data_IF_640108738429
#
_entry.id   IF_640108738429
#
_cell.length_a   1.000
_cell.length_b   1.000
_cell.length_c   1.000
_cell.angle_alpha   90.00
_cell.angle_beta   90.00
_cell.angle_gamma   90.00
#
_symmetry.space_group_name_H-M   'P 1'
#
loop_
_entity.id
_entity.type
_entity.pdbx_description
1 polymer ?
#
# COMPACT_ATOMS: atom_id res chain seq x y z
N UNK A 1 -10.49 1.44 21.58
CA UNK A 1 -11.09 2.00 23.15
C UNK A 1 -10.48 1.08 23.94
N UNK A 2 -10.61 1.77 25.12
CA UNK A 2 -9.74 1.49 26.50
C UNK A 2 -10.14 -0.56 26.36
N UNK A 3 -11.52 -0.47 26.54
CA UNK A 3 -12.36 -2.19 26.64
C UNK A 3 -11.74 -2.89 25.58
N UNK A 4 -11.34 -2.37 24.19
CA UNK A 4 -10.76 -3.33 23.01
C UNK A 4 -9.35 -3.89 23.50
N UNK A 5 -8.81 -2.44 23.99
CA UNK A 5 -7.32 -2.93 24.12
C UNK A 5 -6.55 -3.62 25.15
N UNK A 6 -7.83 -3.88 26.48
CA UNK A 6 -7.69 -4.71 27.39
C UNK A 6 -8.11 -5.90 26.69
N UNK A 7 -8.81 -6.14 25.65
CA UNK A 7 -9.25 -7.25 24.65
C UNK A 7 -7.73 -8.31 24.38
N UNK A 8 -7.64 -7.36 23.17
CA UNK A 8 -5.89 -7.36 22.91
C UNK A 8 -5.43 -8.09 23.29
N UNK A 9 -5.18 -7.14 24.37
CA UNK A 9 -3.93 -7.64 25.54
C UNK A 9 -3.83 -8.78 26.05
N UNK A 10 -5.15 -9.18 26.30
CA UNK A 10 -5.42 -10.83 27.11
C UNK A 10 -5.74 -11.79 26.31
N UNK A 11 -6.34 -11.46 24.80
CA UNK A 11 -5.93 -12.46 23.48
C UNK A 11 -4.48 -12.83 22.99
N UNK A 12 -3.65 -11.32 23.17
CA UNK A 12 -2.67 -11.77 22.85
C UNK A 12 -1.32 -12.40 23.78
N UNK A 13 -1.35 -12.15 25.25
CA UNK A 13 -0.67 -12.89 26.38
C UNK A 13 -1.33 -14.24 26.49
N UNK A 14 -0.47 -14.65 25.58
CA UNK A 14 -0.48 -16.50 26.02
C UNK A 14 -0.02 -16.98 27.70
N UNK A 15 1.05 -16.25 28.07
CA UNK A 15 1.85 -16.57 29.51
C UNK A 15 0.94 -16.20 30.73
N UNK A 16 0.29 -15.63 30.92
CA UNK A 16 -0.74 -14.39 31.39
C UNK A 16 -0.17 -13.75 32.65
N UNK A 17 1.31 -12.92 32.23
CA UNK A 17 2.11 -11.86 32.84
C UNK A 17 1.91 -10.81 32.44
N UNK A 18 2.46 -9.76 33.04
CA UNK A 18 2.03 -8.60 33.25
C UNK A 18 2.47 -7.51 32.11
N UNK A 19 2.90 -8.39 30.93
CA UNK A 19 3.37 -8.17 29.87
C UNK A 19 3.32 -8.55 28.33
N UNK A 20 3.30 -7.45 26.94
CA UNK A 20 3.79 -8.67 26.06
C UNK A 20 4.89 -9.21 25.67
N UNK A 21 5.60 -10.09 25.28
CA UNK A 21 6.63 -10.32 24.74
C UNK A 21 6.77 -9.98 23.59
N UNK A 22 7.97 -10.05 22.64
CA UNK A 22 7.92 -9.85 21.23
C UNK A 22 7.42 -10.79 20.30
N UNK A 23 7.40 -12.28 20.83
CA UNK A 23 7.12 -13.36 20.37
C UNK A 23 5.82 -13.68 20.43
N UNK A 24 4.78 -13.24 21.57
CA UNK A 24 3.33 -12.75 21.34
C UNK A 24 2.83 -11.61 20.62
N UNK A 25 3.49 -10.60 20.60
CA UNK A 25 3.31 -9.79 20.00
C UNK A 25 3.44 -10.45 18.35
N UNK A 26 4.52 -10.91 17.73
CA UNK A 26 4.77 -11.11 16.34
C UNK A 26 3.55 -12.64 15.94
N UNK A 27 2.98 -13.14 17.18
CA UNK A 27 1.93 -14.22 16.80
C UNK A 27 1.10 -13.54 16.71
N UNK A 28 0.37 -12.68 17.19
CA UNK A 28 -0.89 -12.19 17.65
C UNK A 28 -1.51 -11.27 16.64
N UNK A 29 -0.26 -10.40 16.44
CA UNK A 29 -0.33 -8.67 15.65
C UNK A 29 0.00 -8.83 14.17
N UNK A 30 1.79 -9.91 14.06
CA UNK A 30 1.65 -10.57 12.47
C UNK A 30 1.28 -11.61 11.78
N UNK A 31 0.97 -12.59 13.15
CA UNK A 31 0.75 -13.23 11.91
C UNK A 31 -1.20 -13.62 12.14
N UNK A 32 -1.67 -13.19 13.21
CA UNK A 32 -3.30 -13.24 13.22
C UNK A 32 -3.81 -11.44 12.83
N UNK A 33 -3.03 -10.51 13.16
CA UNK A 33 -4.01 -9.60 12.60
C UNK A 33 -3.23 -9.08 11.54
N UNK A 34 -1.85 -9.82 11.13
CA UNK A 34 -1.69 -9.37 9.97
C UNK A 34 -0.42 -8.28 9.45
N UNK A 35 -0.33 -7.95 11.26
CA UNK A 35 0.87 -6.75 11.29
C UNK A 35 2.76 -6.95 10.49
N UNK A 36 2.95 -6.00 10.01
CA UNK A 36 4.49 -6.08 9.43
C UNK A 36 5.15 -6.40 10.38
N UNK A 37 6.04 -7.50 10.99
CA UNK A 37 6.96 -8.09 11.92
C UNK A 37 7.78 -6.70 11.95
N UNK A 38 8.41 -5.54 11.47
CA UNK A 38 9.28 -4.81 11.01
C UNK A 38 8.59 -3.65 12.04
N UNK A 39 7.35 -3.77 11.92
CA UNK A 39 6.56 -2.28 12.55
C UNK A 39 6.30 -2.82 14.31
N UNK A 40 5.86 -4.37 14.23
CA UNK A 40 6.08 -5.02 15.67
C UNK A 40 7.31 -4.94 16.43
N UNK A 41 8.39 -5.69 15.82
CA UNK A 41 9.80 -5.44 16.03
C UNK A 41 10.36 -3.85 16.53
N UNK A 42 9.95 -2.61 15.93
CA UNK A 42 10.09 -1.41 15.81
C UNK A 42 9.18 -0.73 17.31
N UNK A 43 7.86 -1.25 17.61
CA UNK A 43 7.37 -0.45 18.63
C UNK A 43 7.42 -1.52 19.80
N UNK A 44 7.97 -2.69 19.98
CA UNK A 44 8.47 -3.47 21.24
C UNK A 44 9.96 -2.91 21.49
N UNK A 45 10.50 -2.44 20.01
CA UNK A 45 12.02 -2.00 20.96
C UNK A 45 11.60 -1.11 21.00
N UNK A 46 10.75 0.25 20.58
CA UNK A 46 10.39 1.79 21.38
C UNK A 46 10.03 1.75 22.51
N UNK A 47 9.25 1.17 22.97
CA UNK A 47 7.99 1.31 24.16
C UNK A 47 7.79 0.08 24.92
N UNK A 48 8.55 -1.09 25.03
CA UNK A 48 8.99 -1.99 25.93
C UNK A 48 9.97 -1.57 26.92
N UNK A 49 9.86 -2.60 28.02
CA UNK A 49 10.47 -2.01 29.56
C UNK A 49 10.87 -3.70 30.00
N UNK A 50 12.38 -4.30 29.88
CA UNK A 50 12.59 -4.66 30.30
C UNK A 50 12.13 -6.30 29.36
N UNK A 51 11.14 -7.07 30.16
CA UNK A 51 10.66 -8.46 29.20
C UNK A 51 9.55 -8.42 28.37
N UNK A 52 9.26 -6.78 28.14
CA UNK A 52 7.89 -6.95 27.25
C UNK A 52 7.47 -4.82 27.30
N UNK A 53 5.84 -5.25 26.68
CA UNK A 53 5.42 -4.21 26.45
C UNK A 53 4.20 -4.39 27.56
N UNK A 54 4.13 -3.36 28.23
CA UNK A 54 2.68 -3.85 29.05
C UNK A 54 1.52 -3.15 29.21
N UNK A 55 0.47 -3.41 29.41
CA UNK A 55 -0.67 -2.96 28.93
C UNK A 55 -0.97 -2.02 29.09
N UNK A 56 -0.34 -1.02 30.60
CA UNK A 56 -0.24 0.84 30.38
C UNK A 56 0.69 1.18 28.66
N UNK A 57 1.69 0.81 28.80
CA UNK A 57 2.47 0.97 27.13
C UNK A 57 1.95 0.93 26.27
N UNK A 58 1.58 -0.31 25.81
CA UNK A 58 0.42 -0.55 24.64
C UNK A 58 -0.85 0.59 24.45
N UNK A 59 -1.80 0.83 25.65
CA UNK A 59 -2.72 1.82 25.11
C UNK A 59 -2.12 3.21 25.34
N UNK A 60 -0.83 3.55 25.89
CA UNK A 60 -0.35 4.89 25.20
C UNK A 60 -0.34 5.23 23.96
N UNK A 61 0.52 4.19 23.34
CA UNK A 61 1.59 3.65 22.18
C UNK A 61 0.69 3.10 20.92
N UNK A 62 -0.44 2.69 21.40
CA UNK A 62 -1.39 1.82 20.35
C UNK A 62 -1.73 2.71 19.41
N UNK A 63 -1.81 4.07 18.91
CA UNK A 63 -1.85 4.52 17.83
C UNK A 63 -0.90 4.42 16.69
N UNK A 64 0.25 4.71 17.01
CA UNK A 64 1.51 4.24 15.77
C UNK A 64 1.05 2.83 15.11
N UNK A 65 0.13 1.84 15.59
CA UNK A 65 0.23 0.69 14.96
C UNK A 65 -1.16 0.69 14.61
N UNK A 66 -1.85 1.82 14.17
CA UNK A 66 -3.42 1.82 13.62
C UNK A 66 -3.19 0.93 12.21
N UNK A 67 -4.02 0.35 11.98
CA UNK A 67 -3.82 -0.54 10.66
C UNK A 67 -4.81 0.37 9.85
N UNK A 68 -5.50 1.28 9.77
CA UNK A 68 -5.89 1.88 8.74
C UNK A 68 -5.31 3.55 8.72
N UNK A 69 -4.43 4.01 9.29
CA UNK A 69 -3.78 5.27 9.34
C UNK A 69 -2.26 4.81 9.29
N UNK A 70 -1.67 5.21 8.32
CA UNK A 70 0.02 4.91 8.61
C UNK A 70 0.67 6.80 8.87
N UNK A 71 0.90 7.09 9.60
CA UNK A 71 0.78 8.57 9.61
C UNK A 71 2.61 8.82 10.35
N UNK A 72 3.52 10.13 9.83
CA UNK A 72 4.38 10.85 10.61
C UNK A 72 5.30 9.29 10.73
N UNK A 73 5.80 8.35 9.74
CA UNK A 73 7.06 7.54 9.90
C UNK A 73 7.98 7.96 9.25
N UNK A 74 9.45 7.53 9.56
CA UNK A 74 10.41 7.89 8.67
C UNK A 74 11.84 6.72 9.25
N UNK A 75 11.87 6.07 7.69
CA UNK A 75 12.63 5.45 7.74
C UNK A 75 12.10 4.01 8.00
N UNK A 76 10.98 3.53 7.97
CA UNK A 76 9.84 2.50 8.47
C UNK A 76 9.59 1.62 7.24
N UNK A 77 9.95 0.30 7.54
CA UNK A 77 8.98 -0.55 6.81
C UNK A 77 7.90 -0.89 7.48
N UNK A 78 6.45 -0.90 7.07
CA UNK A 78 5.08 -0.98 7.68
C UNK A 78 4.34 -1.97 6.57
N UNK A 79 3.93 -3.01 6.66
CA UNK A 79 3.22 -3.72 6.18
C UNK A 79 1.94 -3.98 6.74
N UNK A 80 0.61 -4.20 5.36
CA UNK A 80 -0.70 -4.96 5.62
C UNK A 80 -0.44 -5.82 5.00
N UNK A 81 -0.55 -7.55 5.49
CA UNK A 81 -0.53 -9.00 4.94
C UNK A 81 -2.31 -8.81 4.82
N UNK A 82 -2.57 -9.73 3.33
CA UNK A 82 -3.73 -10.15 3.47
C UNK A 82 -4.62 -10.51 4.51
N UNK A 83 -6.00 -9.49 5.11
CA UNK A 83 -6.67 -10.30 5.85
C UNK A 83 -6.36 -8.74 7.26
N UNK A 84 -5.69 -7.91 6.98
CA UNK A 84 -4.91 -7.12 8.04
C UNK A 84 -6.35 -6.01 8.23
N UNK A 85 -7.05 -6.13 7.30
CA UNK A 85 -8.34 -5.48 7.89
C UNK A 85 -9.68 -6.03 8.45
N UNK A 86 -9.11 -7.65 8.80
CA UNK A 86 -10.59 -8.57 9.04
C UNK A 86 -11.13 -9.12 8.44
N UNK A 87 -11.22 -8.76 6.64
CA UNK A 87 -12.09 -8.76 5.76
C UNK A 87 -13.42 -7.95 5.77
N UNK A 88 -13.24 -6.72 6.41
CA UNK A 88 -14.36 -6.04 6.61
C UNK A 88 -14.33 -5.19 4.75
N UNK A 89 -15.90 -5.23 4.83
CA UNK A 89 -15.74 -4.40 3.35
C UNK A 89 -15.61 -2.56 3.40
N UNK A 90 -15.43 -1.88 2.50
CA UNK A 90 -15.28 -0.49 3.01
C UNK A 90 -14.58 0.45 3.50
N UNK A 91 -13.06 -0.62 3.61
CA UNK A 91 -12.46 0.23 4.36
C UNK A 91 -11.25 1.48 3.51
N UNK A 92 -11.18 2.55 4.27
CA UNK A 92 -10.95 3.93 4.02
C UNK A 92 -8.92 3.32 4.59
N UNK A 93 -8.38 4.20 3.31
CA UNK A 93 -6.97 3.84 4.08
C UNK A 93 -6.28 5.16 3.88
N UNK A 94 -5.34 5.70 5.22
CA UNK A 94 -4.96 6.78 5.00
C UNK A 94 -3.37 6.49 5.26
N UNK A 95 -2.60 7.25 4.27
CA UNK A 95 -1.27 7.46 4.20
C UNK A 95 -0.92 8.64 4.22
N UNK A 96 -0.27 9.17 5.44
CA UNK A 96 0.64 10.78 5.21
C UNK A 96 1.74 10.74 6.23
N UNK A 97 2.52 12.02 5.52
CA UNK A 97 3.69 12.63 6.06
C UNK A 97 4.87 11.62 6.75
N UNK A 98 5.04 10.66 5.49
CA UNK A 98 5.91 9.73 5.91
C UNK A 98 7.48 9.83 4.58
N UNK A 99 8.17 9.90 5.17
CA UNK A 99 9.64 9.59 4.62
C UNK A 99 10.97 8.67 5.06
N UNK A 100 11.11 7.91 3.73
CA UNK A 100 12.35 6.91 3.29
C UNK A 100 11.54 5.83 4.07
N UNK A 101 10.19 5.57 3.99
CA UNK A 101 9.75 4.48 4.13
C UNK A 101 9.21 3.38 2.79
N UNK A 102 8.96 1.96 3.12
CA UNK A 102 8.38 1.32 2.55
C UNK A 102 6.97 0.92 2.96
N UNK A 103 5.68 1.18 2.21
CA UNK A 103 4.20 1.01 2.93
C UNK A 103 3.60 0.07 2.14
N UNK A 104 3.50 -1.13 2.37
CA UNK A 104 2.93 -2.30 1.76
C UNK A 104 1.39 -2.41 2.52
N UNK A 105 0.42 -2.03 2.01
CA UNK A 105 -0.95 -2.54 2.30
C UNK A 105 -1.47 -3.50 1.14
N UNK A 106 -1.30 -4.56 1.23
CA UNK A 106 -1.22 -5.98 1.07
C UNK A 106 -3.02 -6.72 1.08
N UNK A 107 -4.01 -5.38 0.92
CA UNK A 107 -5.37 -6.40 1.56
C UNK A 107 -6.12 -4.98 0.70
N UNK A 108 -6.81 -5.41 0.59
CA UNK A 108 -8.24 -5.08 -0.06
C UNK A 108 -8.49 -3.77 1.13
N UNK A 109 -9.45 -2.77 -0.70
CA UNK A 109 -9.93 -1.29 0.27
C UNK A 109 -10.77 -0.56 -0.56
N UNK A 110 -11.80 0.41 -0.23
CA UNK A 110 -12.46 0.90 -0.66
C UNK A 110 -12.02 2.34 -1.19
N UNK A 111 -10.97 2.72 -0.40
CA UNK A 111 -10.40 4.19 -1.08
C UNK A 111 -9.19 4.48 -0.40
N UNK A 112 -8.10 4.92 -0.79
CA UNK A 112 -6.79 5.31 -0.10
C UNK A 112 -6.82 6.69 -0.47
N UNK A 113 -5.83 7.43 0.29
CA UNK A 113 -5.60 8.93 0.48
C UNK A 113 -4.37 8.64 0.91
N UNK A 114 -3.09 9.68 -0.04
CA UNK A 114 -1.97 9.29 0.53
C UNK A 114 -1.35 10.59 0.05
N UNK A 115 -0.76 11.23 1.46
CA UNK A 115 -0.45 12.75 0.97
C UNK A 115 0.58 12.71 2.08
N UNK A 116 1.46 14.00 1.69
CA UNK A 116 2.91 14.29 1.68
C UNK A 116 3.98 13.38 2.14
N UNK A 117 3.97 12.60 1.40
CA UNK A 117 4.96 11.64 0.95
C UNK A 117 6.66 11.76 0.48
N UNK A 118 7.04 11.68 0.77
CA UNK A 118 8.62 11.87 0.35
C UNK A 118 9.63 10.39 0.45
N UNK A 119 10.32 10.49 -0.45
CA UNK A 119 11.71 9.06 -1.04
C UNK A 119 10.89 7.71 -0.60
N UNK A 120 9.69 7.60 -0.58
CA UNK A 120 8.82 6.39 -0.55
C UNK A 120 8.60 5.20 -1.38
N UNK A 121 8.49 3.91 -1.17
CA UNK A 121 8.18 3.03 -2.04
C UNK A 121 6.88 2.00 -1.25
N UNK A 122 5.35 2.56 -2.42
CA UNK A 122 4.35 2.57 -1.87
C UNK A 122 3.59 1.37 -2.37
N UNK A 123 2.68 -0.06 -2.22
CA UNK A 123 2.51 -0.60 -2.38
C UNK A 123 0.80 -0.55 -1.99
N UNK A 124 -0.37 -0.66 -2.92
CA UNK A 124 -1.41 -0.47 -2.80
C UNK A 124 -2.28 -1.62 -3.45
N UNK A 125 -2.44 -2.49 -2.72
CA UNK A 125 -3.52 -3.25 -3.22
C UNK A 125 -4.73 -3.31 -3.97
N UNK A 126 -6.01 -4.01 -4.22
CA UNK A 126 -7.23 -3.87 -5.09
C UNK A 126 -8.01 -2.80 -4.03
N UNK A 127 -8.34 -1.60 -4.80
CA UNK A 127 -9.00 -0.44 -4.11
C UNK A 127 -10.28 -0.49 -5.11
N UNK A 128 -11.31 -0.38 -4.34
CA UNK A 128 -12.88 -0.91 -5.46
C UNK A 128 -12.81 0.69 -5.65
N UNK A 129 -13.10 1.92 -4.71
CA UNK A 129 -13.17 2.85 -5.37
C UNK A 129 -12.48 4.01 -5.93
N UNK A 130 -11.13 4.41 -5.12
CA UNK A 130 -10.45 5.43 -5.90
C UNK A 130 -9.00 5.19 -5.12
N UNK A 131 -7.91 5.68 -5.76
CA UNK A 131 -6.93 6.13 -5.03
C UNK A 131 -6.40 7.64 -5.30
N UNK A 132 -6.03 8.33 -4.39
CA UNK A 132 -5.70 9.99 -4.67
C UNK A 132 -4.63 9.93 -3.78
N UNK A 133 -3.37 10.31 -4.54
CA UNK A 133 -1.92 10.75 -4.28
C UNK A 133 -1.50 12.93 -4.05
N UNK A 134 -1.74 13.04 -2.97
CA UNK A 134 -1.58 14.01 -3.13
C UNK A 134 -0.02 14.33 -2.67
N UNK A 135 0.90 15.97 -2.99
CA UNK A 135 1.54 16.02 -2.50
C UNK A 135 3.32 14.91 -2.14
N UNK A 136 3.09 14.26 -2.58
CA UNK A 136 4.10 13.28 -3.09
C UNK A 136 5.51 13.46 -4.15
N UNK A 137 6.70 13.66 -3.48
CA UNK A 137 7.50 14.00 -3.84
C UNK A 137 8.76 12.35 -3.85
N UNK A 138 9.65 12.43 -5.05
CA UNK A 138 10.58 11.04 -5.56
C UNK A 138 9.91 9.82 -5.05
N UNK A 139 8.66 9.19 -5.06
CA UNK A 139 8.02 8.10 -4.68
C UNK A 139 7.75 6.96 -5.76
N UNK A 140 7.99 6.12 -5.22
CA UNK A 140 7.13 5.12 -6.10
C UNK A 140 6.16 4.13 -5.68
N UNK A 141 5.16 4.20 -6.80
CA UNK A 141 3.82 3.35 -6.52
C UNK A 141 3.32 2.35 -7.27
N UNK A 142 2.83 1.25 -6.44
CA UNK A 142 2.29 0.11 -7.31
C UNK A 142 1.05 0.15 -6.87
N UNK A 143 0.28 0.40 -7.56
CA UNK A 143 -1.47 0.71 -7.23
C UNK A 143 -2.63 -0.04 -8.36
N UNK A 144 -3.30 -0.59 -7.75
CA UNK A 144 -4.38 -1.25 -8.49
C UNK A 144 -5.46 -0.70 -8.28
N UNK A 145 -6.69 0.09 -8.39
CA UNK A 145 -7.80 0.63 -8.41
C UNK A 145 -8.58 1.02 -9.58
N UNK A 146 -10.06 1.32 -9.30
CA UNK A 146 -10.82 2.11 -10.52
C UNK A 146 -10.51 3.31 -10.54
N UNK A 147 -10.21 4.67 -10.01
CA UNK A 147 -10.21 5.57 -9.98
C UNK A 147 -8.40 6.40 -9.67
N UNK A 148 -7.37 6.81 -10.48
CA UNK A 148 -6.65 6.99 -9.89
C UNK A 148 -6.19 8.78 -10.30
N UNK A 149 -6.15 9.26 -8.82
CA UNK A 149 -6.00 10.59 -9.12
C UNK A 149 -4.41 11.42 -8.42
N UNK A 150 -3.92 12.00 -8.92
CA UNK A 150 -2.65 12.11 -8.75
C UNK A 150 -2.59 13.94 -8.57
N UNK A 151 -2.51 14.57 -7.32
CA UNK A 151 -2.56 16.03 -7.43
C UNK A 151 -1.09 16.90 -6.81
N UNK A 152 -0.42 17.69 -7.39
CA UNK A 152 1.03 17.96 -6.70
C UNK A 152 2.03 17.43 -6.45
N UNK A 153 1.96 16.22 -7.33
CA UNK A 153 3.28 15.60 -7.37
C UNK A 153 4.35 15.49 -8.32
N UNK A 154 5.54 15.12 -7.49
CA UNK A 154 6.89 15.77 -8.40
C UNK A 154 7.76 14.60 -8.46
N UNK A 155 8.62 13.99 -9.34
CA UNK A 155 9.44 13.16 -9.95
C UNK A 155 8.72 11.83 -9.02
N UNK A 156 7.48 10.94 -9.33
CA UNK A 156 7.04 10.00 -9.21
C UNK A 156 6.78 8.82 -9.65
N UNK A 157 7.25 7.83 -9.41
CA UNK A 157 7.12 6.74 -10.67
C UNK A 157 5.50 5.59 -10.04
N UNK A 158 4.67 5.41 -11.47
CA UNK A 158 3.40 4.53 -11.05
C UNK A 158 3.47 3.11 -11.73
N UNK A 159 2.77 2.05 -11.11
CA UNK A 159 3.09 1.11 -11.74
C UNK A 159 1.65 0.50 -11.35
N UNK A 160 0.80 0.89 -12.69
CA UNK A 160 -1.13 0.95 -12.02
C UNK A 160 -1.54 0.25 -13.00
N UNK A 161 -2.84 -0.27 -12.50
CA UNK A 161 -4.26 -1.06 -13.05
C UNK A 161 -4.91 -0.26 -12.45
N UNK A 162 -5.92 0.67 -13.31
CA UNK A 162 -6.75 1.01 -13.37
C UNK A 162 -8.10 0.79 -14.16
N UNK A 163 -9.60 1.15 -13.81
CA UNK A 163 -10.55 0.84 -14.63
C UNK A 163 -10.88 2.17 -15.42
N UNK A 164 -10.54 3.25 -14.99
CA UNK A 164 -10.73 4.73 -15.59
C UNK A 164 -9.11 5.43 -16.08
N UNK A 165 -9.37 6.29 -16.86
CA UNK A 165 -8.72 6.96 -16.87
C UNK A 165 -7.63 7.93 -15.88
N UNK A 166 -6.22 7.47 -15.39
CA UNK A 166 -5.29 8.39 -14.56
C UNK A 166 -5.62 9.75 -14.51
N UNK A 167 -5.86 10.76 -13.70
CA UNK A 167 -6.00 12.16 -13.89
C UNK A 167 -5.28 12.42 -13.21
N UNK A 168 -4.22 13.11 -13.46
CA UNK A 168 -2.94 14.33 -13.00
C UNK A 168 -3.61 15.99 -12.81
N UNK A 169 -2.95 16.90 -11.96
CA UNK A 169 -2.80 17.67 -11.63
C UNK A 169 -2.06 18.70 -10.79
N UNK A 170 -1.80 19.23 -11.10
CA UNK A 170 -0.48 20.26 -10.51
C UNK A 170 0.50 19.90 -10.62
N UNK A 171 1.44 18.43 -11.35
CA UNK A 171 2.34 17.28 -11.27
C UNK A 171 3.09 17.79 -12.27
N UNK A 172 4.48 17.04 -12.22
CA UNK A 172 5.45 17.10 -12.88
C UNK A 172 6.69 15.90 -12.63
N UNK A 173 7.02 15.34 -13.93
CA UNK A 173 8.14 14.44 -13.94
C UNK A 173 7.83 12.96 -13.40
N UNK A 174 6.32 12.82 -13.77
CA UNK A 174 6.08 11.49 -13.82
C UNK A 174 6.42 10.43 -14.52
N UNK A 175 6.13 9.52 -13.96
CA UNK A 175 6.19 8.03 -14.87
C UNK A 175 5.68 7.29 -14.69
N UNK A 176 4.59 6.68 -15.65
CA UNK A 176 3.91 5.65 -15.60
C UNK A 176 4.33 4.24 -16.80
N UNK A 177 4.23 3.15 -16.11
CA UNK A 177 3.93 2.04 -16.47
C UNK A 177 2.65 0.88 -16.01
N UNK A 178 2.46 -0.30 -16.41
CA UNK A 178 1.11 -1.27 -16.08
C UNK A 178 1.88 -1.43 -14.80
N UNK A 179 0.53 -1.91 -14.01
CA UNK A 179 0.87 -2.59 -12.92
C UNK A 179 2.19 -4.18 -12.60
N UNK A 180 3.16 -3.96 -11.88
CA UNK A 180 4.07 -4.94 -11.85
C UNK A 180 4.45 -5.26 -10.53
N UNK A 181 3.40 -5.58 -9.42
CA UNK A 181 3.66 -6.11 -8.39
C UNK A 181 3.22 -7.38 -8.12
N UNK A 182 3.77 -8.29 -7.19
CA UNK A 182 3.27 -9.60 -6.85
C UNK A 182 3.49 -9.60 -5.15
N UNK A 183 2.45 -10.55 -4.90
CA UNK A 183 2.23 -10.67 -3.13
C UNK A 183 1.16 -11.89 -2.72
N UNK A 184 1.55 -12.40 -1.69
CA UNK A 184 0.45 -13.78 -1.45
C UNK A 184 -1.19 -12.88 -1.73
N UNK A 185 -2.22 -13.57 -2.62
CA UNK A 185 -3.09 -13.32 -2.39
C UNK A 185 -4.07 -12.33 -3.32
N UNK A 186 -2.73 -11.96 -4.09
CA UNK A 186 -3.36 -10.51 -5.05
C UNK A 186 -4.26 -10.57 -6.07
N UNK A 187 -4.08 -12.06 -7.05
CA UNK A 187 -4.81 -12.72 -7.79
C UNK A 187 -6.05 -12.98 -7.20
N UNK A 188 -6.42 -13.14 -5.86
CA UNK A 188 -8.05 -13.35 -5.54
C UNK A 188 -8.55 -12.15 -4.74
N UNK A 189 -7.68 -11.31 -4.60
CA UNK A 189 -7.76 -9.83 -4.28
C UNK A 189 -8.56 -9.69 -5.66
N UNK A 190 -7.97 -9.22 -6.92
CA UNK A 190 -8.44 -8.65 -8.10
C UNK A 190 -10.01 -9.23 -8.44
N UNK A 191 -9.93 -10.83 -8.08
CA UNK A 191 -10.76 -11.23 -8.24
C UNK A 191 -12.21 -11.04 -7.53
N UNK A 192 -12.44 -10.78 -6.54
CA UNK A 192 -13.02 -10.23 -5.25
C UNK A 192 -13.13 -8.45 -5.76
N UNK A 193 -12.57 -8.10 -6.28
CA UNK A 193 -12.62 -6.20 -6.31
C UNK A 193 -13.09 -6.90 -7.56
N UNK A 194 -13.64 -7.30 -8.22
CA UNK A 194 -14.11 -7.75 -10.03
C UNK A 194 -13.16 -6.90 -11.12
N UNK A 195 -11.80 -7.26 -10.67
CA UNK A 195 -10.89 -6.13 -11.35
C UNK A 195 -10.27 -7.31 -12.89
N UNK A 196 -10.80 -6.78 -14.19
CA UNK A 196 -10.22 -7.62 -15.14
C UNK A 196 -8.91 -7.10 -15.43
N UNK A 197 -7.86 -8.09 -15.10
CA UNK A 197 -6.55 -7.69 -15.52
C UNK A 197 -6.12 -7.27 -17.25
N UNK A 198 -7.31 -8.25 -17.86
CA UNK A 198 -6.72 -7.78 -19.08
C UNK A 198 -7.26 -6.07 -19.88
N UNK A 199 -8.27 -5.32 -18.73
CA UNK A 199 -8.61 -4.25 -19.00
C UNK A 199 -7.72 -2.98 -18.35
N UNK A 200 -6.95 -2.20 -18.63
CA UNK A 200 -6.04 -1.54 -18.14
C UNK A 200 -5.66 0.18 -18.31
N UNK A 201 -6.28 0.84 -17.91
CA UNK A 201 -6.16 2.37 -18.54
C UNK A 201 -5.18 3.06 -18.37
N UNK A 202 -4.08 2.32 -17.45
CA UNK A 202 -2.60 3.08 -17.02
C UNK A 202 -1.84 4.08 -17.91
N UNK A 203 -1.89 4.02 -19.36
CA UNK A 203 -1.47 4.86 -19.97
C UNK A 203 -2.54 5.71 -20.87
N UNK A 204 -3.57 5.99 -20.55
CA UNK A 204 -4.35 6.89 -20.98
C UNK A 204 -4.92 8.18 -19.87
N UNK A 205 -4.00 8.67 -19.98
CA UNK A 205 -3.42 9.54 -18.94
C UNK A 205 -3.78 11.05 -19.02
N UNK A 206 -4.90 11.40 -18.19
CA UNK A 206 -5.37 12.87 -18.54
C UNK A 206 -4.85 13.97 -17.91
N UNK A 207 -4.13 15.11 -18.25
CA UNK A 207 -3.49 16.04 -17.13
C UNK A 207 -4.22 17.34 -17.36
N UNK A 208 -4.67 17.49 -16.86
CA UNK A 208 -5.50 18.69 -15.77
C UNK A 208 -4.39 20.40 -16.28
N UNK A 209 -3.55 19.76 -16.13
CA UNK A 209 -2.09 21.12 -15.72
C UNK A 209 -1.45 20.96 -17.32
N UNK A 210 -1.49 20.34 -18.23
CA UNK A 210 -0.64 19.96 -19.37
C UNK A 210 -0.40 21.39 -19.98
N UNK A 211 0.48 21.76 -20.74
CA UNK A 211 0.91 23.03 -21.75
C UNK A 211 1.02 21.77 -23.06
N UNK A 212 0.95 22.76 -24.19
CA UNK A 212 1.59 22.08 -25.61
C UNK A 212 2.87 22.00 -26.09
N UNK A 213 3.94 22.05 -24.87
CA UNK A 213 5.03 21.93 -25.29
C UNK A 213 5.86 21.41 -23.92
N UNK A 214 5.72 20.72 -23.56
CA UNK A 214 6.02 20.53 -21.71
C UNK A 214 4.91 19.32 -21.23
N UNK A 215 6.02 17.67 -21.56
CA UNK A 215 4.92 17.16 -20.59
C UNK A 215 5.23 16.89 -19.36
N UNK A 216 4.18 17.23 -18.52
CA UNK A 216 4.16 16.67 -16.69
C UNK A 216 4.24 14.70 -16.63
N UNK A 217 3.99 14.13 -17.48
CA UNK A 217 4.18 12.86 -17.00
C UNK A 217 5.14 12.20 -18.79
N UNK A 218 5.30 10.62 -18.54
CA UNK A 218 5.90 10.14 -19.85
C UNK A 218 5.54 8.37 -19.38
N UNK A 219 5.77 7.66 -20.42
CA UNK A 219 5.84 6.33 -20.02
C UNK A 219 7.14 5.97 -19.85
N UNK A 220 7.29 4.52 -18.62
CA UNK A 220 8.59 4.36 -18.16
C UNK A 220 9.27 3.46 -19.49
N UNK A 221 10.80 4.05 -19.58
CA UNK A 221 11.28 2.98 -20.16
C UNK A 221 11.60 1.37 -19.96
N UNK A 222 11.27 0.57 -20.36
CA UNK A 222 11.41 -1.17 -20.64
C UNK A 222 12.72 -1.47 -19.23
N UNK A 223 13.80 -0.84 -19.41
CA UNK A 223 15.08 -0.95 -18.77
C UNK A 223 15.18 -0.36 -17.07
N UNK A 224 13.81 0.82 -17.20
CA UNK A 224 14.08 1.39 -15.78
C UNK A 224 12.63 0.92 -15.02
N UNK A 225 12.02 -0.22 -15.61
CA UNK A 225 11.01 -0.58 -15.04
C UNK A 225 11.01 -2.14 -13.83
N UNK A 226 10.33 -1.76 -13.28
CA UNK A 226 10.60 -2.75 -11.85
C UNK A 226 9.18 -3.91 -11.53
N UNK A 227 9.35 -4.54 -10.87
CA UNK A 227 8.16 -5.63 -10.64
C UNK A 227 8.70 -5.32 -9.17
N UNK A 228 7.84 -5.19 -8.36
CA UNK A 228 7.61 -5.50 -7.00
C UNK A 228 7.03 -6.85 -6.30
N UNK A 229 8.28 -7.65 -5.81
CA UNK A 229 7.81 -8.78 -4.88
C UNK A 229 8.10 -8.97 -3.38
N UNK A 230 6.62 -9.38 -3.24
CA UNK A 230 6.72 -9.02 -2.23
C UNK A 230 6.30 -10.03 -1.38
N UNK A 231 7.18 -11.04 -0.14
CA UNK A 231 6.89 -12.16 0.45
C UNK A 231 6.80 -12.55 2.29
N UNK A 232 5.95 -12.78 2.41
CA UNK A 232 5.44 -12.74 3.87
C UNK A 232 6.48 -13.79 4.50
N UNK A 233 7.35 -13.83 5.99
CA UNK A 233 7.42 -14.61 7.03
C UNK A 233 6.25 -15.07 6.88
N UNK A 234 6.41 -16.60 7.01
CA UNK A 234 5.69 -17.63 7.49
C UNK A 234 4.36 -17.85 6.89
N UNK A 235 4.61 -17.14 5.66
CA UNK A 235 3.38 -18.07 4.59
C UNK A 235 3.97 -18.78 3.71
N UNK A 236 3.28 -20.01 3.75
CA UNK A 236 3.08 -20.85 2.94
C UNK A 236 3.00 -20.55 1.25
N UNK A 237 1.82 -19.58 1.15
CA UNK A 237 1.95 -19.28 -0.41
C UNK A 237 2.90 -18.34 -1.32
N UNK A 238 3.06 -18.94 -2.09
CA UNK A 238 4.19 -17.89 -2.79
C UNK A 238 3.21 -16.62 -3.47
N UNK A 239 3.79 -15.31 -3.93
CA UNK A 239 3.44 -14.26 -4.36
C UNK A 239 3.03 -14.77 -5.80
N UNK A 240 2.21 -14.10 -6.03
CA UNK A 240 1.09 -14.40 -6.69
C UNK A 240 0.46 -12.68 -7.57
N UNK A 241 0.60 -12.70 -8.98
CA UNK A 241 -0.05 -11.18 -9.62
C UNK A 241 -1.24 -11.74 -10.97
N UNK A 242 -2.24 -11.39 -11.07
CA UNK A 242 -3.29 -11.26 -12.46
C UNK A 242 -2.80 -10.62 -13.44
N UNK A 243 -1.35 -9.65 -13.09
CA UNK A 243 -1.51 -8.55 -14.66
C UNK A 243 -0.28 -9.09 -15.26
N UNK A 244 0.21 -9.02 -16.28
CA UNK A 244 0.44 -9.20 -17.13
C UNK A 244 1.98 -8.84 -17.55
N UNK A 245 3.08 -9.79 -17.58
CA UNK A 245 4.57 -9.10 -17.43
C UNK A 245 4.48 -7.81 -18.09
N UNK A 246 5.53 -6.89 -17.91
CA UNK A 246 5.71 -5.61 -18.63
C UNK A 246 6.74 -6.03 -19.95
N UNK A 247 6.31 -5.73 -20.83
CA UNK A 247 6.99 -6.24 -22.35
C UNK A 247 6.96 -4.46 -22.80
N UNK A 248 7.79 -4.52 -23.72
CA UNK A 248 8.30 -3.48 -24.70
C UNK A 248 6.65 -3.04 -25.88
N UNK A 249 6.23 -4.45 -26.13
CA UNK A 249 4.63 -4.32 -26.61
C UNK A 249 3.51 -3.88 -25.80
N UNK A 250 3.74 -3.83 -24.99
CA UNK A 250 2.61 -3.43 -23.67
C UNK A 250 2.77 -2.10 -23.77
N UNK A 251 3.71 -1.26 -23.22
CA UNK A 251 4.24 -0.03 -23.31
C UNK A 251 4.64 0.73 -24.39
N UNK A 252 4.02 0.36 -25.82
CA UNK A 252 3.97 1.12 -26.77
C UNK A 252 2.42 0.90 -27.05
N UNK A 253 1.82 0.27 -26.34
CA UNK A 253 0.80 0.06 -27.13
C UNK A 253 -0.58 1.24 -26.93
N UNK A 254 -1.40 1.67 -27.92
CA UNK A 254 -1.98 2.51 -27.42
C UNK A 254 -2.92 2.22 -26.21
N UNK A 255 -3.41 3.41 -25.84
CA UNK A 255 -4.91 3.31 -24.69
C UNK A 255 -5.59 2.38 -24.64
N UNK A 256 -6.25 1.92 -24.11
CA UNK A 256 -7.94 1.14 -23.85
C UNK A 256 -9.18 2.62 -24.51
N UNK A 257 -9.92 2.44 -25.39
CA UNK A 257 -10.83 3.29 -25.73
C UNK A 257 -11.78 2.65 -24.80
N UNK A 258 -13.03 3.95 -24.18
CA UNK A 258 -13.88 4.09 -23.53
C UNK A 258 -15.35 3.09 -23.72
N UNK A 259 -15.08 2.51 -24.77
CA UNK A 259 -16.10 1.03 -25.33
C UNK A 259 -15.49 -0.49 -24.91
N UNK A 260 -14.26 -0.26 -24.10
CA UNK A 260 -13.44 -1.53 -23.99
C UNK A 260 -13.36 -1.53 -22.10
N UNK A 261 -14.32 -0.16 -21.26
CA UNK A 261 -14.05 -0.38 -20.35
C UNK A 261 -15.48 -1.69 -19.54
#
# INVERSE_FOLDING_TARGET
NNKELDRVFAEANTDHNDVLSLDEMLAYMGDYLGYGDAEIVAFHGAHGAGAGVTLDLLKRHYRELNPYNIEDKMHRLVVRKPGAFGGLSGVDMHIEKCTHCTLLVCDRMEQALVDELKDCRVLIGPCSASVHLRNCDGCDFWVATRQFRVTECTNCRFYVHCHTEPVIDGSSGLRFAPLAAEYPGLSEHFEDAKFDPSKNFWNAVYDFSGKPREANWRIQPLDECETLVVSFNRSEQAPDSPAPPITQEALLAPPLTSEES
#
